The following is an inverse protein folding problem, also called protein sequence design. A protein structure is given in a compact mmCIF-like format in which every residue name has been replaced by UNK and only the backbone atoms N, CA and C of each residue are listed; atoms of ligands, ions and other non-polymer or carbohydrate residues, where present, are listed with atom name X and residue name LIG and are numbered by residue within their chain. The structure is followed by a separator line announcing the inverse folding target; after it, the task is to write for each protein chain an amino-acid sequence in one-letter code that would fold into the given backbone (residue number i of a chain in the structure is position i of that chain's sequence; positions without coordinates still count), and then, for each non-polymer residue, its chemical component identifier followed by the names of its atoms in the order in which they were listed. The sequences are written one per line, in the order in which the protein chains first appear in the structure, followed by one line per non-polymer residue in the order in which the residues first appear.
data_IF_989902309922
#
_entry.id   IF_989902309922
#
_cell.length_a   1.000
_cell.length_b   1.000
_cell.length_c   1.000
_cell.angle_alpha   90.00
_cell.angle_beta   90.00
_cell.angle_gamma   90.00
#
_symmetry.space_group_name_H-M   'P 1'
#
loop_
_entity.id
_entity.type
_entity.pdbx_description
1 polymer ?
#
# COMPACT_ATOMS: atom_id res chain seq x y z
N UNK A 1 20.58 -15.05 -7.18
CA UNK A 1 19.05 -15.95 -6.64
C UNK A 1 18.01 -15.07 -6.24
N UNK A 2 18.21 -13.73 -5.51
CA UNK A 2 17.63 -12.84 -4.94
C UNK A 2 16.41 -12.16 -6.10
N UNK A 3 16.84 -12.00 -7.55
CA UNK A 3 15.80 -11.65 -8.26
C UNK A 3 14.66 -12.13 -8.40
N UNK A 4 14.68 -13.90 -8.42
CA UNK A 4 13.85 -15.03 -8.80
C UNK A 4 12.28 -14.08 -7.88
N UNK A 5 12.78 -13.93 -6.66
CA UNK A 5 11.92 -14.05 -5.40
C UNK A 5 10.99 -12.57 -5.58
N UNK A 6 12.00 -11.58 -6.08
CA UNK A 6 10.90 -10.35 -6.44
C UNK A 6 9.94 -10.17 -7.59
N UNK A 7 10.53 -11.01 -8.74
CA UNK A 7 10.00 -11.48 -9.58
C UNK A 7 8.48 -12.06 -9.33
N UNK A 8 8.54 -13.41 -8.38
CA UNK A 8 7.37 -14.20 -8.02
C UNK A 8 6.86 -12.89 -7.17
N UNK A 9 7.09 -12.17 -6.48
CA UNK A 9 5.97 -10.78 -5.53
C UNK A 9 5.48 -10.18 -6.84
N UNK A 10 6.21 -9.79 -7.60
CA UNK A 10 5.44 -8.95 -8.78
C UNK A 10 3.97 -9.86 -9.23
N UNK A 11 4.52 -10.89 -10.17
CA UNK A 11 3.26 -11.78 -10.20
C UNK A 11 2.35 -12.42 -9.62
N UNK A 12 2.86 -12.20 -8.25
CA UNK A 12 1.62 -12.65 -7.44
C UNK A 12 0.78 -11.17 -7.05
N UNK A 13 1.07 -10.36 -7.11
CA UNK A 13 1.02 -8.96 -6.71
C UNK A 13 -0.32 -9.13 -8.14
N UNK A 14 0.42 -8.99 -9.70
CA UNK A 14 -0.74 -9.07 -10.76
C UNK A 14 -1.60 -10.17 -11.01
N UNK A 15 -1.68 -11.57 -10.63
CA UNK A 15 -2.55 -11.99 -10.23
C UNK A 15 -3.75 -12.07 -9.15
N UNK A 16 -3.26 -11.72 -8.17
CA UNK A 16 -3.91 -11.90 -6.76
C UNK A 16 -4.50 -10.50 -6.22
N UNK A 17 -3.81 -9.02 -7.23
CA UNK A 17 -4.31 -7.82 -6.68
C UNK A 17 -5.95 -7.92 -7.19
N UNK A 18 -6.53 -7.42 -5.72
CA UNK A 18 -8.20 -6.67 -5.32
C UNK A 18 -7.95 -5.89 -4.56
N UNK A 19 -9.14 -4.72 -4.99
CA UNK A 19 -9.46 -3.86 -3.88
C UNK A 19 -9.45 -4.70 -2.44
N UNK A 20 -9.89 -5.14 -2.22
CA UNK A 20 -9.62 -6.18 -0.96
C UNK A 20 -8.67 -6.06 -0.13
N UNK A 21 -7.46 -6.13 -0.78
CA UNK A 21 -6.20 -6.77 -0.26
C UNK A 21 -5.04 -5.81 -0.36
N UNK A 22 -5.75 -4.13 -0.68
CA UNK A 22 -4.71 -3.23 -0.65
C UNK A 22 -4.01 -2.89 0.30
N UNK A 23 -4.55 -3.30 1.53
CA UNK A 23 -3.79 -2.54 2.97
C UNK A 23 -3.04 -3.51 2.98
N UNK A 24 -3.31 -5.05 2.69
CA UNK A 24 -2.15 -6.21 2.91
C UNK A 24 -1.22 -5.73 1.77
N UNK A 25 -1.29 -5.68 0.71
CA UNK A 25 -0.13 -5.19 -0.02
C UNK A 25 0.67 -4.16 0.34
N UNK A 26 0.03 -2.65 0.98
CA UNK A 26 0.86 -1.90 1.70
C UNK A 26 1.14 -1.89 2.57
N UNK A 27 1.03 -2.70 3.70
CA UNK A 27 1.68 -3.36 4.71
C UNK A 27 2.76 -4.63 4.98
N UNK A 28 2.40 -5.33 4.26
CA UNK A 28 3.66 -6.15 3.50
C UNK A 28 4.90 -5.89 3.24
N UNK A 29 6.19 -6.68 3.80
CA UNK A 29 7.26 -6.17 2.98
C UNK A 29 7.32 -6.58 1.59
N UNK A 30 6.52 -5.74 0.69
CA UNK A 30 6.59 -5.64 -0.68
C UNK A 30 7.10 -5.03 -1.31
N UNK A 31 7.33 -4.91 -2.61
CA UNK A 31 7.93 -4.04 -3.46
C UNK A 31 7.17 -3.07 -3.74
N UNK A 32 5.70 -3.15 -3.50
CA UNK A 32 4.75 -2.08 -3.41
C UNK A 32 4.82 -1.25 -1.87
N UNK A 33 5.19 -1.57 -1.27
CA UNK A 33 5.22 -0.74 -0.03
C UNK A 33 6.52 -0.05 -0.20
N UNK A 34 7.71 -0.65 -0.33
CA UNK A 34 9.15 -0.07 -0.83
C UNK A 34 9.05 1.16 -1.57
N UNK A 35 8.61 0.90 -2.69
CA UNK A 35 8.56 1.30 -4.23
C UNK A 35 6.94 3.07 -3.97
N UNK A 36 6.16 2.93 -3.23
CA UNK A 36 5.28 3.47 -2.70
C UNK A 36 5.46 4.79 -2.07
N UNK A 37 6.19 4.13 -0.88
CA UNK A 37 6.57 4.95 0.34
C UNK A 37 8.34 5.68 -0.24
N UNK A 38 8.61 5.37 -1.41
CA UNK A 38 9.78 6.42 -1.56
C UNK A 38 9.27 7.36 -2.92
N UNK A 39 8.46 6.76 -3.71
CA UNK A 39 7.70 8.07 -4.14
C UNK A 39 7.36 8.78 -3.99
N UNK A 40 5.96 8.83 -2.46
CA UNK A 40 5.56 9.47 -1.71
C UNK A 40 6.60 10.46 -0.88
N UNK A 41 7.78 9.72 -0.57
CA UNK A 41 8.31 10.81 0.62
C UNK A 41 9.84 11.24 -0.20
N UNK A 42 10.02 10.95 -1.61
CA UNK A 42 10.87 11.68 -2.86
C UNK A 42 9.28 12.79 -3.68
N UNK A 43 8.28 12.66 -3.27
CA UNK A 43 7.17 13.50 -4.56
C UNK A 43 7.71 12.69 -5.87
N UNK A 44 8.13 11.92 -5.88
CA UNK A 44 7.99 11.92 -7.67
C UNK A 44 7.13 11.60 -8.43
N UNK A 45 6.54 12.74 -9.14
CA UNK A 45 5.33 12.71 -9.81
C UNK A 45 5.25 11.70 -10.52
N UNK A 46 6.16 10.96 -11.73
CA UNK A 46 6.53 9.76 -12.32
C UNK A 46 5.95 8.78 -11.73
N UNK A 47 6.51 8.36 -10.80
CA UNK A 47 6.49 7.23 -9.66
C UNK A 47 4.48 7.20 -9.30
N UNK A 48 4.03 8.40 -8.25
CA UNK A 48 3.09 8.58 -8.20
C UNK A 48 1.82 8.35 -9.18
N UNK A 49 1.99 8.80 -10.01
CA UNK A 49 1.07 8.28 -11.68
C UNK A 49 1.44 6.88 -11.87
N UNK A 50 2.49 6.45 -11.78
CA UNK A 50 2.51 4.90 -12.37
C UNK A 50 1.69 4.17 -11.29
N UNK A 51 1.59 4.59 -10.10
CA UNK A 51 1.00 3.97 -8.55
C UNK A 51 -0.28 4.61 -8.28
N UNK A 52 -1.07 5.51 -9.45
CA UNK A 52 -2.18 6.32 -8.97
C UNK A 52 -3.19 5.24 -8.46
N UNK A 53 -3.63 4.09 -9.51
CA UNK A 53 -4.84 3.28 -8.91
C UNK A 53 -4.33 2.59 -7.37
N UNK A 54 -3.45 2.03 -7.45
CA UNK A 54 -3.24 1.70 -6.23
C UNK A 54 -3.48 2.36 -4.71
N UNK A 55 -2.94 3.78 -4.91
CA UNK A 55 -3.09 5.19 -4.38
C UNK A 55 -4.70 5.43 -3.95
N UNK A 56 -5.53 5.24 -5.38
CA UNK A 56 -6.69 5.58 -5.19
C UNK A 56 -7.19 4.65 -4.03
N UNK A 57 -6.94 3.44 -4.50
CA UNK A 57 -7.81 2.24 -4.11
C UNK A 57 -7.34 2.12 -2.55
N UNK A 58 -6.07 2.60 -2.27
CA UNK A 58 -5.54 2.66 -0.59
C UNK A 58 -6.47 3.91 0.13
N UNK A 59 -6.67 5.11 -0.07
CA UNK A 59 -7.17 5.65 0.04
C UNK A 59 -8.92 5.39 0.26
N UNK A 60 -9.65 5.06 -0.27
CA UNK A 60 -10.89 4.32 -0.50
C UNK A 60 -11.02 3.34 0.50
N UNK A 61 -9.99 2.38 1.17
CA UNK A 61 -10.32 1.53 1.60
C UNK A 61 -10.00 2.35 2.82
N UNK A 62 -8.83 2.79 3.34
CA UNK A 62 -8.44 3.80 4.23
C UNK A 62 -9.76 4.24 5.08
N UNK A 63 -10.53 5.08 4.24
CA UNK A 63 -11.40 5.94 4.52
C UNK A 63 -12.66 4.99 4.69
N UNK A 64 -12.95 3.81 4.42
CA UNK A 64 -13.87 2.65 4.94
C UNK A 64 -13.68 2.40 5.80
N UNK A 65 -12.56 1.64 6.57
CA UNK A 65 -12.16 1.42 7.54
C UNK A 65 -12.28 2.24 8.73
N UNK A 66 -12.09 3.75 8.61
CA UNK A 66 -12.08 4.82 9.56
C UNK A 66 -13.58 4.92 9.56
N UNK A 67 -14.49 4.86 8.73
CA UNK A 67 -15.69 5.10 8.78
C UNK A 67 -16.42 4.14 9.48
N UNK A 68 -15.89 2.62 9.49
CA UNK A 68 -15.86 1.27 10.16
C UNK A 68 -15.49 1.63 11.32
N UNK A 69 -14.61 1.82 11.81
CA UNK A 69 -14.39 2.24 13.56
C UNK A 69 -15.07 3.66 13.92
N UNK A 70 -16.02 3.24 14.74
CA UNK A 70 -17.04 4.36 15.47
C UNK A 70 -15.94 4.86 16.13
N UNK A 71 -16.30 5.94 15.71
CA UNK A 71 -14.96 7.47 16.22
C UNK A 71 -15.78 7.27 18.29
N UNK A 72 -15.07 7.04 19.07
CA UNK A 72 -14.57 7.55 20.61
C UNK A 72 -13.23 7.19 21.10
N UNK A 73 -12.23 6.88 20.80
CA UNK A 73 -11.10 6.52 21.80
C UNK A 73 -10.27 7.63 20.82
N UNK A 74 -9.32 8.43 21.80
CA UNK A 74 -7.93 8.83 20.90
C UNK A 74 -7.13 7.52 21.45
N UNK A 75 -6.41 7.57 20.15
CA UNK A 75 -5.54 6.43 20.10
C UNK A 75 -3.82 7.07 20.21
N UNK A 76 -3.61 6.77 21.33
CA UNK A 76 -1.89 7.06 21.67
C UNK A 76 -0.57 5.84 20.58
N UNK A 77 -0.67 6.33 19.63
CA UNK A 77 0.73 5.78 18.77
C UNK A 77 2.13 5.85 19.02
N UNK A 78 2.82 4.91 18.94
CA UNK A 78 4.28 5.05 19.00
C UNK A 78 5.18 4.34 17.59
N UNK A 79 5.80 5.27 17.36
CA UNK A 79 7.12 5.14 16.44
C UNK A 79 8.54 4.93 16.44
N UNK A 80 9.37 3.67 17.10
CA UNK A 80 10.55 3.85 17.32
C UNK A 80 11.33 4.16 16.88
#
# INVERSE_FOLDING_TARGET
CFNKQQLSKIEQFRTSYTINEVIRWFTLDSFVYRLLNRALRTENISHLYLFRFFIIDLCKQLEHERTCIRDRDILHLYRG
#
